data_IF_491831086005
#
_entry.id   IF_491831086005
#
_cell.length_a   1.000
_cell.length_b   1.000
_cell.length_c   1.000
_cell.angle_alpha   90.00
_cell.angle_beta   90.00
_cell.angle_gamma   90.00
#
_symmetry.space_group_name_H-M   'P 1'
#
loop_
_entity.id
_entity.type
_entity.pdbx_description
1 polymer ?
#
# COMPACT_ATOMS: atom_id res chain seq x y z
N UNK A 1 -10.92 6.27 -5.23
CA UNK A 1 -11.19 7.46 -5.39
C UNK A 1 -10.53 7.98 -6.14
N UNK A 2 -9.41 8.23 -5.83
CA UNK A 2 -8.15 8.80 -6.45
C UNK A 2 -8.00 8.41 -8.21
N UNK A 3 -8.17 7.03 -8.14
CA UNK A 3 -7.56 6.48 -9.34
C UNK A 3 -9.34 6.82 -10.45
N UNK A 4 -10.07 7.02 -9.61
CA UNK A 4 -11.36 7.49 -10.19
C UNK A 4 -10.78 9.02 -11.11
N UNK A 5 -10.59 9.75 -10.42
CA UNK A 5 -10.40 11.00 -10.86
C UNK A 5 -9.64 11.74 -11.99
N UNK A 6 -10.29 11.47 -13.14
CA UNK A 6 -9.46 11.41 -14.69
C UNK A 6 -8.71 12.60 -14.63
N UNK A 7 -8.44 13.80 -14.11
CA UNK A 7 -7.14 14.67 -14.25
C UNK A 7 -5.98 14.00 -13.48
N UNK A 8 -6.29 13.15 -12.51
CA UNK A 8 -4.98 12.95 -12.11
C UNK A 8 -4.14 11.53 -13.31
N UNK A 9 -5.06 11.32 -13.80
CA UNK A 9 -4.68 10.16 -15.18
C UNK A 9 -3.60 9.21 -14.11
N UNK A 10 -4.27 8.11 -12.95
CA UNK A 10 -3.46 7.62 -12.35
C UNK A 10 -3.86 6.00 -12.81
N UNK A 11 -2.63 5.71 -12.64
CA UNK A 11 -3.17 3.54 -12.60
C UNK A 11 -2.88 2.81 -11.39
N UNK A 12 -3.43 1.58 -11.49
CA UNK A 12 -2.99 1.19 -9.75
C UNK A 12 -1.89 0.15 -10.07
N UNK A 13 -0.76 -0.04 -9.08
CA UNK A 13 0.56 -0.97 -9.50
C UNK A 13 -0.61 -2.36 -8.78
N UNK A 14 -0.27 -3.37 -9.08
CA UNK A 14 -0.63 -4.55 -8.45
C UNK A 14 0.21 -5.14 -8.22
N UNK A 15 0.47 -5.07 -6.72
CA UNK A 15 1.36 -5.99 -6.28
C UNK A 15 1.22 -7.84 -6.51
N UNK A 16 2.39 -8.60 -5.89
CA UNK A 16 2.28 -10.17 -5.92
C UNK A 16 2.65 -10.70 -4.52
N UNK A 17 1.69 -12.15 -4.35
CA UNK A 17 1.47 -11.90 -3.38
C UNK A 17 1.80 -13.99 -3.30
N UNK A 18 2.14 -15.01 -2.32
CA UNK A 18 2.20 -16.26 -2.52
C UNK A 18 1.02 -16.60 -1.97
N UNK A 19 0.21 -15.56 -0.51
CA UNK A 19 -0.67 -16.14 -0.14
C UNK A 19 -1.66 -16.42 -1.27
N UNK A 20 -2.99 -17.23 -0.81
CA UNK A 20 -4.01 -18.41 -1.78
C UNK A 20 -4.87 -17.53 -1.16
N UNK A 21 -5.52 -17.18 -2.83
CA UNK A 21 -6.54 -16.28 -3.38
C UNK A 21 -7.62 -16.06 -2.66
N UNK A 22 -8.40 -15.60 -2.07
CA UNK A 22 -9.62 -15.47 -1.28
C UNK A 22 -10.51 -15.75 -2.08
N UNK A 23 -12.35 -16.13 -1.41
CA UNK A 23 -13.20 -15.73 -2.24
C UNK A 23 -13.55 -14.56 -2.27
N UNK A 24 -13.90 -13.76 -3.32
CA UNK A 24 -14.15 -12.46 -4.45
C UNK A 24 -13.26 -11.87 -4.45
N UNK A 25 -11.39 -12.46 -4.34
CA UNK A 25 -10.47 -12.10 -4.85
C UNK A 25 -10.55 -12.16 -6.82
N UNK A 26 -10.17 -11.05 -7.60
CA UNK A 26 -9.60 -12.09 -8.40
C UNK A 26 -7.67 -11.74 -8.79
N UNK A 27 -7.50 -12.45 -9.51
CA UNK A 27 -6.02 -12.33 -10.24
C UNK A 27 -5.79 -11.33 -11.14
N UNK A 28 -4.46 -10.42 -10.88
CA UNK A 28 -4.24 -9.38 -11.45
C UNK A 28 -5.78 -8.22 -11.07
N UNK A 29 -6.34 -8.45 -9.93
CA UNK A 29 -6.95 -6.59 -9.82
C UNK A 29 -6.50 -6.49 -8.10
N UNK A 30 -6.31 -7.58 -7.19
CA UNK A 30 -6.41 -7.33 -5.78
C UNK A 30 -4.88 -7.43 -5.60
N UNK A 31 -4.03 -8.39 -6.67
CA UNK A 31 -2.74 -8.98 -6.43
C UNK A 31 -2.32 -9.89 -7.77
N UNK A 32 -1.47 -10.11 -7.82
CA UNK A 32 -0.82 -11.03 -8.63
C UNK A 32 -0.65 -12.42 -7.93
N UNK A 33 -1.64 -13.61 -7.86
CA UNK A 33 -1.22 -14.73 -7.15
C UNK A 33 -0.65 -15.86 -7.19
N UNK A 34 0.73 -16.10 -7.19
CA UNK A 34 1.38 -16.57 -7.49
C UNK A 34 2.20 -17.94 -6.52
N UNK A 35 2.67 -18.68 -7.04
CA UNK A 35 3.74 -19.64 -5.94
C UNK A 35 5.05 -19.06 -5.84
N UNK A 36 5.11 -19.94 -4.62
CA UNK A 36 6.95 -19.60 -4.04
C UNK A 36 7.58 -19.89 -5.45
N UNK A 37 7.97 -20.42 -6.08
CA UNK A 37 8.73 -21.36 -7.46
C UNK A 37 8.26 -20.19 -8.35
N UNK A 38 7.42 -19.54 -8.12
CA UNK A 38 7.27 -18.26 -9.38
C UNK A 38 8.39 -16.97 -8.48
N UNK A 39 7.88 -16.36 -7.35
CA UNK A 39 8.65 -15.85 -6.73
C UNK A 39 10.25 -15.98 -6.56
N UNK A 40 11.12 -17.40 -6.57
CA UNK A 40 12.18 -17.34 -6.69
C UNK A 40 12.52 -17.51 -7.81
N UNK A 41 12.11 -17.78 -9.14
CA UNK A 41 12.41 -17.41 -10.03
C UNK A 41 12.53 -15.67 -10.87
N UNK A 42 11.47 -14.79 -9.95
CA UNK A 42 11.79 -13.40 -10.43
C UNK A 42 12.84 -13.27 -9.23
N UNK A 43 13.09 -13.47 -8.22
CA UNK A 43 14.34 -13.31 -7.37
C UNK A 43 15.41 -13.32 -8.23
N UNK A 44 15.65 -14.44 -8.35
CA UNK A 44 16.80 -14.92 -9.16
C UNK A 44 16.76 -14.03 -10.95
N UNK A 45 15.79 -13.91 -11.52
CA UNK A 45 15.88 -12.69 -12.83
C UNK A 45 16.33 -11.02 -12.47
N UNK A 46 16.13 -10.54 -11.05
CA UNK A 46 16.22 -9.59 -10.51
C UNK A 46 15.28 -8.45 -10.62
N UNK A 47 13.68 -9.30 -10.83
CA UNK A 47 13.04 -8.33 -11.01
C UNK A 47 11.80 -7.99 -9.79
N UNK A 48 12.32 -8.70 -8.85
CA UNK A 48 11.95 -8.32 -7.49
C UNK A 48 12.56 -6.86 -6.71
N UNK A 49 11.35 -6.23 -6.46
CA UNK A 49 12.03 -4.59 -6.16
C UNK A 49 11.76 -4.53 -4.26
N UNK A 50 11.25 -4.91 -4.18
CA UNK A 50 10.46 -5.45 -2.42
C UNK A 50 10.12 -6.66 -2.31
N UNK A 51 10.48 -7.16 -0.60
CA UNK A 51 9.33 -8.38 -0.70
C UNK A 51 9.59 -8.68 1.07
N UNK A 52 8.08 -9.03 1.36
CA UNK A 52 8.05 -8.81 2.85
C UNK A 52 7.54 -10.18 3.50
N UNK A 53 8.11 -11.18 4.03
CA UNK A 53 7.81 -12.67 4.71
C UNK A 53 6.76 -12.48 6.33
N UNK A 54 5.58 -13.03 5.99
CA UNK A 54 4.80 -12.70 6.86
C UNK A 54 4.53 -14.54 7.15
N UNK A 55 4.87 -14.62 8.66
CA UNK A 55 4.92 -16.24 9.35
C UNK A 55 3.19 -16.15 9.76
N UNK A 56 2.62 -17.25 9.06
CA UNK A 56 1.69 -17.06 9.40
C UNK A 56 0.88 -18.81 9.97
N UNK A 57 0.00 -19.17 10.47
CA UNK A 57 -0.47 -20.85 11.11
C UNK A 57 -0.62 -21.53 9.50
N UNK A 58 -0.72 -20.94 8.60
CA UNK A 58 -0.77 -21.47 7.12
C UNK A 58 0.84 -21.74 6.43
N UNK A 59 2.02 -21.38 6.95
CA UNK A 59 2.97 -21.25 6.05
C UNK A 59 3.53 -19.76 5.94
N UNK A 60 4.65 -19.37 5.64
CA UNK A 60 4.87 -18.18 5.08
C UNK A 60 4.17 -17.37 3.76
N UNK A 61 3.99 -16.51 4.14
CA UNK A 61 3.06 -15.66 2.58
C UNK A 61 3.99 -14.64 2.63
N UNK A 62 4.58 -14.26 1.49
CA UNK A 62 5.22 -13.18 1.02
C UNK A 62 4.25 -12.18 -0.14
N UNK A 63 4.56 -10.89 0.10
CA UNK A 63 4.25 -10.09 -0.49
C UNK A 63 5.43 -9.14 -0.87
N UNK A 64 5.62 -8.73 -2.50
CA UNK A 64 6.12 -8.13 -3.01
C UNK A 64 5.78 -7.26 -4.15
N UNK A 65 6.72 -6.23 -4.52
CA UNK A 65 6.20 -5.61 -5.66
C UNK A 65 7.49 -5.91 -7.43
N UNK A 66 7.35 -6.24 -8.18
CA UNK A 66 7.54 -6.77 -9.08
C UNK A 66 7.99 -5.89 -10.15
N UNK A 67 9.59 -5.43 -11.09
CA UNK A 67 9.47 -4.92 -11.97
C UNK A 67 9.49 -5.57 -13.56
N UNK A 68 7.92 -5.58 -13.71
CA UNK A 68 7.48 -6.13 -14.53
C UNK A 68 6.76 -4.87 -15.72
N UNK A 69 6.89 -3.86 -15.84
CA UNK A 69 6.82 -2.70 -16.89
C UNK A 69 4.95 -1.82 -16.33
N UNK A 70 4.93 -2.43 -15.15
CA UNK A 70 3.56 -1.32 -14.56
C UNK A 70 4.47 0.02 -14.25
N UNK A 71 4.80 0.25 -13.65
CA UNK A 71 5.67 1.44 -13.48
C UNK A 71 6.14 1.95 -14.97
N UNK A 72 5.81 2.69 -15.32
CA UNK A 72 6.60 3.59 -16.94
C UNK A 72 6.99 4.40 -16.94
N UNK A 73 7.89 4.83 -16.68
CA UNK A 73 8.58 6.65 -16.92
C UNK A 73 7.94 7.25 -17.98
N UNK A 74 8.00 6.63 -19.32
CA UNK A 74 8.17 7.35 -20.79
C UNK A 74 6.36 7.47 -20.40
N UNK A 75 5.09 6.77 -19.96
CA UNK A 75 4.00 7.24 -19.43
C UNK A 75 3.51 8.60 -19.20
N UNK A 76 2.57 9.05 -19.92
CA UNK A 76 1.71 10.28 -19.17
C UNK A 76 0.77 9.39 -17.94
N UNK A 77 0.72 8.56 -17.80
CA UNK A 77 0.27 8.16 -16.83
C UNK A 77 1.01 7.54 -15.89
N UNK A 78 1.18 8.27 -13.99
CA UNK A 78 1.55 8.01 -13.30
C UNK A 78 1.07 6.48 -12.23
N UNK A 79 1.86 6.03 -11.86
CA UNK A 79 1.52 5.06 -10.76
C UNK A 79 1.49 5.02 -9.73
N UNK A 80 0.22 4.90 -9.19
CA UNK A 80 -0.19 4.45 -7.14
C UNK A 80 0.04 3.36 -6.94
N UNK A 81 0.63 2.78 -5.80
CA UNK A 81 0.87 1.49 -4.91
C UNK A 81 0.25 2.28 -3.73
N UNK A 82 -0.40 1.01 -2.92
CA UNK A 82 -0.66 0.76 -1.32
C UNK A 82 0.31 0.03 -1.00
N UNK A 83 1.43 0.87 -0.12
CA UNK A 83 2.09 0.06 0.86
C UNK A 83 2.55 0.47 2.36
N UNK A 84 3.64 -0.35 3.13
CA UNK A 84 4.31 -0.42 4.31
C UNK A 84 5.25 0.49 3.96
N UNK A 85 5.74 1.29 5.22
CA UNK A 85 6.82 2.03 4.85
C UNK A 85 7.88 1.34 4.86
N UNK A 86 8.41 -0.02 4.43
CA UNK A 86 9.38 -0.88 4.42
C UNK A 86 9.04 -0.78 2.61
N UNK A 87 7.78 -1.13 2.32
CA UNK A 87 7.96 -1.41 0.96
C UNK A 87 8.09 0.33 0.32
N UNK A 88 8.01 1.46 0.85
CA UNK A 88 7.93 2.20 0.38
C UNK A 88 9.55 2.82 0.48
N UNK A 89 10.23 2.48 1.17
CA UNK A 89 11.32 3.05 1.53
C UNK A 89 12.14 2.24 0.63
N UNK A 90 11.95 0.95 -0.20
CA UNK A 90 12.90 0.17 -1.21
C UNK A 90 12.30 0.16 -2.56
N UNK A 91 11.00 1.18 -2.67
CA UNK A 91 10.44 1.18 -4.22
C UNK A 91 10.95 2.61 -4.39
N UNK A 92 11.61 3.40 -2.96
CA UNK A 92 12.08 4.69 -3.50
C UNK A 92 13.47 4.71 -3.68
N UNK A 93 14.47 3.40 -3.11
CA UNK A 93 15.37 3.35 -3.53
C UNK A 93 15.78 2.99 -4.93
N UNK A 94 14.96 1.85 -5.40
CA UNK A 94 14.59 1.30 -6.67
C UNK A 94 14.75 2.23 -7.55
N UNK A 95 13.83 3.15 -7.90
CA UNK A 95 13.09 4.13 -8.65
C UNK A 95 13.74 5.33 -8.46
N UNK A 96 14.46 5.65 -7.42
CA UNK A 96 15.13 6.80 -7.33
C UNK A 96 14.29 7.79 -6.35
N UNK A 97 14.23 9.02 -5.37
CA UNK A 97 13.91 9.87 -4.50
C UNK A 97 12.90 10.77 -5.18
N UNK A 98 13.45 10.99 -6.30
CA UNK A 98 12.81 11.99 -7.10
C UNK A 98 11.36 11.88 -7.64
N UNK A 99 11.40 10.29 -7.81
CA UNK A 99 10.33 9.59 -8.60
C UNK A 99 9.02 8.96 -7.83
N UNK A 100 9.45 9.00 -6.19
CA UNK A 100 8.58 8.28 -6.00
C UNK A 100 8.59 9.47 -4.34
N UNK A 101 6.72 9.55 -4.64
CA UNK A 101 6.04 10.70 -3.57
C UNK A 101 5.15 9.95 -2.57
N UNK A 102 5.90 10.12 -1.67
CA UNK A 102 5.07 9.42 -0.22
C UNK A 102 3.90 10.25 0.32
N UNK A 103 2.86 9.46 -0.35
CA UNK A 103 1.09 10.12 0.26
C UNK A 103 0.65 9.41 1.69
N UNK A 104 1.11 10.02 2.35
CA UNK A 104 0.73 9.70 3.92
C UNK A 104 -0.80 9.98 4.54
N UNK A 105 -1.79 9.25 4.63
CA UNK A 105 -3.23 9.64 5.36
C UNK A 105 -3.41 9.04 6.77
N UNK A 106 -3.25 10.07 7.31
CA UNK A 106 -3.53 10.08 9.06
C UNK A 106 -4.78 9.89 9.54
N UNK A 107 -5.34 9.24 10.31
CA UNK A 107 -6.29 9.05 10.99
C UNK A 107 -6.25 9.35 12.45
N UNK A 108 -6.85 9.87 13.42
CA UNK A 108 -6.94 10.44 14.97
C UNK A 108 -7.23 8.82 15.63
N UNK A 109 -6.45 8.45 16.46
CA UNK A 109 -6.45 7.06 17.01
C UNK A 109 -8.00 6.29 17.23
N UNK A 110 -8.51 7.49 18.28
CA UNK A 110 -9.83 6.97 18.64
C UNK A 110 -10.71 6.57 17.28
N UNK A 111 -10.77 8.13 16.37
CA UNK A 111 -11.36 8.02 15.18
C UNK A 111 -11.01 6.54 14.13
N UNK A 112 -9.85 6.00 14.42
CA UNK A 112 -9.47 5.05 13.68
C UNK A 112 -10.07 3.67 14.16
N UNK A 113 -10.10 3.56 15.71
CA UNK A 113 -10.44 2.56 16.01
C UNK A 113 -12.08 2.74 15.84
N UNK A 114 -12.58 3.34 15.96
CA UNK A 114 -14.23 3.54 15.72
C UNK A 114 -14.44 3.03 14.72
N UNK A 115 -13.42 3.94 13.45
CA UNK A 115 -13.99 3.24 12.27
C UNK A 115 -14.11 1.72 11.58
N UNK A 116 -13.04 1.14 12.28
CA UNK A 116 -12.22 -0.11 12.30
C UNK A 116 -13.77 -1.39 13.16
N UNK A 117 -13.94 -0.44 14.31
CA UNK A 117 -15.00 -1.81 15.05
C UNK A 117 -15.88 -1.50 14.59
N UNK A 118 -16.46 0.05 13.83
CA UNK A 118 -17.43 -0.81 13.53
C UNK A 118 -18.05 -1.39 11.66
N UNK A 119 -16.92 -1.33 11.23
CA UNK A 119 -16.59 -1.76 9.77
C UNK A 119 -16.95 -3.54 10.38
N UNK A 120 -15.77 -4.23 11.52
CA UNK A 120 -16.04 -5.47 11.87
C UNK A 120 -17.20 -6.09 12.58
N UNK A 121 -17.87 -5.07 13.54
CA UNK A 121 -19.40 -5.49 13.83
C UNK A 121 -20.22 -5.48 12.49
N UNK A 122 -19.78 -5.45 11.10
CA UNK A 122 -20.97 -5.72 10.06
C UNK A 122 -20.39 -7.02 9.39
N UNK A 123 -19.60 -7.53 9.96
CA UNK A 123 -19.02 -8.76 9.25
C UNK A 123 -20.25 -10.08 9.75
N UNK A 124 -20.32 -11.07 9.16
CA UNK A 124 -20.89 -12.37 9.45
C UNK A 124 -20.18 -13.17 10.58
N UNK A 125 -18.90 -12.99 10.59
CA UNK A 125 -17.88 -13.90 11.87
C UNK A 125 -17.02 -12.81 12.43
N UNK A 126 -17.37 -11.30 13.52
CA UNK A 126 -16.27 -10.31 14.01
C UNK A 126 -15.05 -10.70 14.51
N UNK A 127 -13.81 -10.32 13.92
CA UNK A 127 -12.62 -10.94 14.79
C UNK A 127 -12.05 -10.02 15.77
N UNK A 128 -12.55 -9.46 16.80
CA UNK A 128 -12.18 -8.47 17.99
C UNK A 128 -10.93 -8.36 18.05
N UNK A 129 -10.19 -9.43 18.51
CA UNK A 129 -9.22 -9.65 18.97
C UNK A 129 -8.20 -9.56 17.40
N UNK A 130 -8.46 -9.95 16.30
CA UNK A 130 -7.31 -9.98 15.11
C UNK A 130 -7.61 -8.46 14.95
N UNK A 131 -8.55 -7.59 15.00
CA UNK A 131 -9.03 -6.14 15.08
C UNK A 131 -7.79 -5.34 16.09
N UNK A 132 -7.76 -5.69 17.30
CA UNK A 132 -6.50 -5.24 17.94
C UNK A 132 -5.66 -5.60 17.61
N UNK A 133 -5.03 -6.54 17.02
CA UNK A 133 -3.81 -7.05 17.08
C UNK A 133 -3.54 -6.39 15.76
N UNK A 134 -4.05 -6.26 14.97
CA UNK A 134 -3.71 -5.26 13.59
C UNK A 134 -3.55 -3.78 13.81
N UNK A 135 -4.59 -3.07 14.91
CA UNK A 135 -4.33 -1.78 15.19
C UNK A 135 -3.17 -1.46 16.03
N UNK A 136 -3.15 -2.47 16.70
CA UNK A 136 -1.43 -2.31 17.66
C UNK A 136 -0.47 -2.45 16.81
N UNK A 137 -0.29 -3.29 15.74
CA UNK A 137 0.93 -3.35 14.74
C UNK A 137 1.08 -2.08 13.86
N UNK A 138 -0.11 -1.79 13.58
CA UNK A 138 -0.30 -0.51 12.26
C UNK A 138 0.12 0.92 13.06
N UNK A 139 -0.07 0.65 14.38
CA UNK A 139 0.63 1.85 15.09
C UNK A 139 2.10 1.72 15.42
N UNK A 140 2.35 0.85 15.81
CA UNK A 140 3.62 0.28 15.34
C UNK A 140 4.72 0.69 14.33
N UNK A 141 3.89 0.00 13.11
CA UNK A 141 4.63 0.37 11.87
C UNK A 141 4.64 1.69 11.28
N UNK A 142 3.68 2.34 11.22
CA UNK A 142 3.53 3.71 11.33
C UNK A 142 3.91 4.97 12.32
N UNK A 143 4.56 4.13 13.19
CA UNK A 143 5.03 5.41 14.39
C UNK A 143 5.91 6.64 13.68
N UNK A 144 5.71 7.75 14.81
CA UNK A 144 6.25 8.99 14.12
C UNK A 144 7.80 8.98 13.88
N UNK A 145 8.68 8.56 14.63
CA UNK A 145 10.32 7.93 13.98
C UNK A 145 10.74 7.05 12.97
N UNK A 146 9.27 5.79 12.96
CA UNK A 146 9.49 5.46 11.85
C UNK A 146 9.16 6.08 10.24
N UNK A 147 8.06 7.30 10.54
CA UNK A 147 8.00 7.75 9.16
C UNK A 147 8.86 8.98 8.79
N UNK A 148 9.79 9.78 10.16
CA UNK A 148 10.86 10.78 10.13
C UNK A 148 11.98 9.50 9.34
N UNK A 149 12.79 8.34 9.74
CA UNK A 149 13.47 7.71 8.80
C UNK A 149 13.23 7.50 7.55
N UNK A 150 11.86 7.30 7.37
CA UNK A 150 11.40 7.41 5.70
C UNK A 150 11.30 8.59 4.98
N UNK A 151 11.55 9.62 5.76
CA UNK A 151 11.61 10.95 4.80
C UNK A 151 10.35 11.77 4.57
N UNK A 152 9.22 11.44 5.55
CA UNK A 152 8.00 11.38 5.42
C UNK A 152 7.32 12.78 6.38
N UNK A 153 7.60 13.90 5.41
CA UNK A 153 7.48 15.10 6.25
C UNK A 153 5.98 15.58 5.90
N UNK A 154 5.42 15.19 5.13
CA UNK A 154 3.77 15.53 4.56
C UNK A 154 2.72 14.78 4.77
N UNK A 155 1.60 15.37 5.83
CA UNK A 155 0.84 14.50 6.70
C UNK A 155 -0.55 15.09 6.03
N UNK A 156 -1.81 13.93 5.80
CA UNK A 156 -2.96 14.07 5.24
C UNK A 156 -3.64 13.92 6.01
N UNK A 157 -4.22 14.67 6.96
CA UNK A 157 -5.12 14.44 7.90
C UNK A 157 -7.08 14.44 7.73
N UNK A 158 -7.18 13.13 7.60
CA UNK A 158 -8.45 12.46 7.17
C UNK A 158 -9.55 12.86 8.21
N UNK A 159 -9.43 13.91 8.48
CA UNK A 159 -10.30 14.16 9.49
C UNK A 159 -12.10 14.26 8.53
N UNK A 160 -11.98 14.75 7.24
CA UNK A 160 -13.06 15.15 6.51
C UNK A 160 -12.63 14.20 4.88
N UNK A 161 -13.23 13.32 4.74
CA UNK A 161 -12.37 12.42 3.58
C UNK A 161 -12.49 13.57 2.09
N UNK A 162 -13.51 14.23 1.89
CA UNK A 162 -13.25 14.93 0.55
C UNK A 162 -12.62 16.11 0.70
N UNK A 163 -12.24 16.57 1.99
CA UNK A 163 -11.24 17.74 2.14
C UNK A 163 -9.97 17.31 1.39
N UNK A 164 -9.74 15.90 2.55
CA UNK A 164 -8.21 15.16 2.34
C UNK A 164 -8.19 14.74 0.94
N UNK A 165 -8.92 14.62 0.38
CA UNK A 165 -8.91 13.84 -1.15
C UNK A 165 -8.62 15.12 -2.10
N UNK A 166 -9.38 16.35 -1.97
CA UNK A 166 -9.01 17.88 -2.88
C UNK A 166 -7.27 18.15 -2.21
N UNK A 167 -6.62 18.23 -1.25
CA UNK A 167 -5.89 18.44 -0.99
C UNK A 167 -4.61 17.26 -1.50
N UNK A 168 -5.18 16.36 -1.60
CA UNK A 168 -4.46 15.06 -1.91
C UNK A 168 -4.06 15.46 -3.82
N UNK A 169 -5.40 16.23 -4.04
CA UNK A 169 -4.88 15.90 -5.52
C UNK A 169 -4.51 17.27 -6.15
N UNK A 170 -4.56 18.25 -5.41
CA UNK A 170 -3.94 19.76 -5.43
C UNK A 170 -2.58 19.26 -5.56
N UNK A 171 -2.20 18.72 -4.41
CA UNK A 171 -0.79 18.21 -4.68
C UNK A 171 0.02 17.30 -5.14
N UNK A 172 -0.95 16.54 -5.99
CA UNK A 172 -0.10 15.70 -7.34
C UNK A 172 -0.20 16.30 -8.22
N UNK A 173 -1.51 17.47 -8.66
CA UNK A 173 -0.38 18.32 -9.64
C UNK A 173 0.07 19.18 -9.63
N UNK A 174 0.63 19.62 -8.54
CA UNK A 174 1.83 20.75 -8.45
C UNK A 174 3.07 19.72 -8.30
N UNK A 175 2.99 18.40 -8.16
CA UNK A 175 4.00 17.70 -8.24
C UNK A 175 4.56 17.82 -9.56
N UNK A 176 3.11 17.63 -10.98
CA UNK A 176 4.14 17.86 -12.29
C UNK A 176 4.37 18.90 -12.69
N UNK A 177 4.19 19.59 -12.24
CA UNK A 177 4.50 21.65 -12.62
C UNK A 177 6.11 21.66 -12.23
#
# INVERSE_FOLDING_TARGET
RLIQNETLNLKTVVSYTTRPMREGEQDGVEYHFVNGQRLEELKKAGKVIECRDYHTIHGIWSYFTVDDGQIDFESEQDAIIIGTLESYAQIRIYYGKENVVPIYVNVEDGERLTRALNREKQQDAPKYLELCRRFLADAEDFSEEKLKACEIDKIYENIEMEACLAKICSDILAFRA
#
